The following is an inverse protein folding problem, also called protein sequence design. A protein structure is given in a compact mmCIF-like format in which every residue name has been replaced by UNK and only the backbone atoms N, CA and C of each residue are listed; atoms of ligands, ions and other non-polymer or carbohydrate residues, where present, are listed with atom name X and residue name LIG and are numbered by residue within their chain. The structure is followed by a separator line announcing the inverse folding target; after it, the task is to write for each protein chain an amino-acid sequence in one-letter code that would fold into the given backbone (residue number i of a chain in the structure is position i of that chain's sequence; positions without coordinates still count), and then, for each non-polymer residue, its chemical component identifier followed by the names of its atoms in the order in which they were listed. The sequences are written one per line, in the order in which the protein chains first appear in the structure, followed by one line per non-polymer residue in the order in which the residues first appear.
data_IF_656020430090
#
_entry.id   IF_656020430090
#
_cell.length_a   1.000
_cell.length_b   1.000
_cell.length_c   1.000
_cell.angle_alpha   90.00
_cell.angle_beta   90.00
_cell.angle_gamma   90.00
#
_symmetry.space_group_name_H-M   'P 1'
#
loop_
_entity.id
_entity.type
_entity.pdbx_description
1 polymer ?
#
# COMPACT_ATOMS: atom_id res chain seq x y z
N UNK A 1 5.33 13.11 14.99
CA UNK A 1 5.78 11.98 14.89
C UNK A 1 6.96 11.72 15.13
N UNK A 2 7.03 10.76 16.42
CA UNK A 2 7.91 10.93 17.15
C UNK A 2 9.13 10.06 16.66
N UNK A 3 8.87 8.93 15.42
CA UNK A 3 9.90 8.45 14.50
C UNK A 3 10.59 9.42 13.60
N UNK A 4 9.85 10.59 12.90
CA UNK A 4 10.45 11.32 12.33
C UNK A 4 11.24 12.42 13.25
N UNK A 5 10.89 13.15 14.46
CA UNK A 5 11.72 13.21 14.60
C UNK A 5 12.74 13.22 15.54
N UNK A 6 13.14 12.19 15.86
CA UNK A 6 14.02 11.34 16.24
C UNK A 6 14.90 11.20 15.35
N UNK A 7 14.64 11.04 14.15
CA UNK A 7 15.76 10.79 13.14
C UNK A 7 15.50 9.27 12.48
N UNK A 8 14.47 8.66 13.08
CA UNK A 8 14.70 7.07 12.69
C UNK A 8 13.64 7.08 11.33
N UNK A 9 13.34 8.05 10.90
CA UNK A 9 12.74 7.90 9.41
C UNK A 9 13.97 8.54 8.56
N UNK A 10 14.01 8.28 7.52
CA UNK A 10 15.01 9.01 6.60
C UNK A 10 14.11 9.18 5.26
N UNK A 11 13.82 10.34 5.03
CA UNK A 11 13.17 10.55 3.22
C UNK A 11 14.06 10.08 2.56
N UNK A 12 13.62 9.22 1.51
CA UNK A 12 14.83 8.62 0.48
C UNK A 12 14.30 9.20 -0.95
N UNK A 13 12.73 9.14 -1.11
CA UNK A 13 12.08 9.47 -2.97
C UNK A 13 11.33 9.88 -2.38
N UNK A 14 10.41 11.06 -2.74
CA UNK A 14 9.19 11.51 -3.15
C UNK A 14 8.49 11.11 -4.44
N UNK A 15 7.07 10.68 -4.85
CA UNK A 15 6.34 10.57 -5.88
C UNK A 15 7.46 9.84 -6.96
N UNK A 16 7.61 8.54 -6.06
CA UNK A 16 8.41 7.31 -6.90
C UNK A 16 7.24 6.57 -7.85
N UNK A 17 7.52 6.70 -9.30
CA UNK A 17 6.79 5.91 -9.98
C UNK A 17 7.47 4.61 -9.92
N UNK A 18 6.74 3.62 -9.91
CA UNK A 18 6.58 2.37 -9.89
C UNK A 18 5.81 1.44 -11.20
N UNK A 19 6.45 0.82 -11.80
CA UNK A 19 5.69 0.03 -12.89
C UNK A 19 6.33 -1.42 -12.70
N UNK A 20 5.04 -2.31 -13.58
CA UNK A 20 5.66 -3.99 -14.05
C UNK A 20 4.80 -3.86 -15.23
N UNK A 21 6.23 -4.33 -16.91
CA UNK A 21 6.07 -4.15 -17.82
C UNK A 21 4.57 -5.28 -18.04
N UNK A 22 5.46 -6.28 -17.22
CA UNK A 22 4.74 -7.90 -18.23
C UNK A 22 3.42 -7.66 -17.39
N UNK A 23 2.68 -7.21 -16.34
CA UNK A 23 1.32 -6.83 -15.96
C UNK A 23 0.56 -5.82 -16.35
N UNK A 24 1.27 -4.86 -17.08
CA UNK A 24 1.03 -3.80 -17.57
C UNK A 24 0.05 -2.99 -16.13
N UNK A 25 1.34 -3.02 -14.90
CA UNK A 25 0.60 -1.92 -13.77
C UNK A 25 1.63 -0.70 -13.92
N UNK A 26 1.23 0.53 -13.27
CA UNK A 26 1.80 1.36 -13.05
C UNK A 26 1.16 1.96 -11.81
N UNK A 27 1.77 3.12 -10.91
CA UNK A 27 1.44 3.69 -10.04
C UNK A 27 2.50 4.93 -9.64
N UNK A 28 2.53 5.40 -8.56
CA UNK A 28 3.11 6.03 -7.95
C UNK A 28 2.95 6.20 -6.02
N UNK A 29 3.97 6.24 -5.80
CA UNK A 29 4.16 6.11 -4.09
C UNK A 29 4.48 7.46 -3.51
N UNK A 30 3.57 7.92 -3.13
CA UNK A 30 3.80 9.06 -2.53
C UNK A 30 5.59 9.28 -1.77
N UNK A 31 5.55 8.46 -0.94
CA UNK A 31 7.25 8.53 0.21
C UNK A 31 7.68 7.23 -0.09
N UNK A 32 8.82 7.38 -0.15
CA UNK A 32 9.25 6.07 0.11
C UNK A 32 10.52 6.28 1.12
N UNK A 33 11.00 6.03 2.51
CA UNK A 33 11.58 6.17 3.79
C UNK A 33 12.52 4.94 3.61
N UNK A 34 13.72 5.31 4.01
CA UNK A 34 14.71 4.29 5.27
C UNK A 34 14.39 4.33 6.64
N UNK A 35 14.04 3.11 7.10
CA UNK A 35 13.73 2.95 8.94
C UNK A 35 14.81 2.57 9.57
N UNK A 36 16.02 3.50 9.93
CA UNK A 36 16.92 3.11 10.34
C UNK A 36 17.04 2.48 11.60
N UNK A 37 15.41 2.19 12.19
CA UNK A 37 15.52 1.29 13.49
C UNK A 37 15.33 -0.08 13.19
N UNK A 38 14.45 -0.44 11.91
CA UNK A 38 14.24 -2.08 11.79
C UNK A 38 15.23 -2.04 10.18
N UNK A 39 16.44 -1.18 10.21
CA UNK A 39 16.95 -1.29 8.93
C UNK A 39 16.25 -2.10 7.41
N UNK A 40 15.22 -1.05 7.24
CA UNK A 40 14.42 -1.44 6.27
C UNK A 40 13.93 -0.42 5.72
N UNK A 41 13.28 -0.58 4.04
CA UNK A 41 12.51 0.84 3.17
C UNK A 41 11.42 0.39 4.37
N UNK A 42 10.21 1.05 3.82
CA UNK A 42 8.55 1.79 3.50
C UNK A 42 8.30 2.59 2.81
N UNK A 43 7.04 2.02 2.19
CA UNK A 43 6.52 2.79 1.59
C UNK A 43 5.27 3.66 2.64
N UNK A 44 4.99 5.08 2.38
CA UNK A 44 3.60 5.36 2.90
C UNK A 44 3.32 6.71 1.99
N UNK A 45 2.11 6.62 2.06
CA UNK A 45 0.96 7.01 1.47
C UNK A 45 0.09 8.52 2.34
N UNK A 46 0.02 9.04 1.48
CA UNK A 46 -0.66 10.69 2.26
C UNK A 46 -2.29 10.16 1.83
N UNK A 47 -3.31 10.54 2.58
CA UNK A 47 -5.09 10.29 2.29
C UNK A 47 -5.19 11.21 3.12
N UNK A 48 -6.53 12.25 2.56
CA UNK A 48 -7.07 13.32 3.08
C UNK A 48 -8.61 13.09 2.78
N UNK A 49 -9.13 11.93 2.74
CA UNK A 49 -10.89 11.74 2.88
C UNK A 49 -11.31 12.34 4.19
N UNK A 50 -12.33 12.20 4.35
CA UNK A 50 -13.55 12.89 5.47
C UNK A 50 -13.53 11.01 6.18
N UNK A 51 -13.53 10.17 5.55
CA UNK A 51 -13.86 8.87 6.16
C UNK A 51 -12.73 7.69 5.90
N UNK A 52 -12.20 7.33 6.96
CA UNK A 52 -11.03 5.88 7.21
C UNK A 52 -12.32 5.08 7.45
N UNK A 53 -12.68 4.09 6.95
CA UNK A 53 -13.79 2.83 7.60
C UNK A 53 -12.40 2.17 7.65
N UNK A 54 -12.23 1.06 8.95
CA UNK A 54 -11.53 -0.05 9.33
C UNK A 54 -12.21 -1.00 9.00
N UNK A 55 -13.65 -0.90 8.82
CA UNK A 55 -14.51 -1.91 8.34
C UNK A 55 -15.65 -2.01 7.88
N UNK A 56 -16.81 -2.92 6.99
CA UNK A 56 -17.47 -2.07 5.98
C UNK A 56 -18.65 -1.95 6.76
N UNK A 57 -19.79 -1.38 6.07
CA UNK A 57 -20.84 -1.02 6.70
C UNK A 57 -21.67 -2.02 6.41
N UNK A 58 -22.39 -2.46 7.18
CA UNK A 58 -23.67 -4.00 6.96
C UNK A 58 -22.75 -4.82 6.61
N UNK A 59 -21.08 -5.22 6.61
CA UNK A 59 -20.73 -6.39 6.72
C UNK A 59 -20.26 -6.81 5.18
N UNK A 60 -20.38 -5.78 4.40
CA UNK A 60 -19.80 -5.71 2.75
C UNK A 60 -18.76 -6.43 2.30
N UNK A 61 -18.40 -7.20 1.77
CA UNK A 61 -17.50 -8.22 1.44
C UNK A 61 -16.42 -7.32 -0.31
N UNK A 62 -15.49 -7.19 -0.64
CA UNK A 62 -15.12 -6.97 -1.69
C UNK A 62 -15.30 -8.67 -2.80
N UNK A 63 -15.57 -8.09 -4.21
CA UNK A 63 -15.19 -9.22 -5.09
C UNK A 63 -14.20 -10.00 -5.34
N UNK A 64 -14.62 -10.79 -6.05
CA UNK A 64 -13.93 -11.86 -6.71
C UNK A 64 -12.95 -12.27 -5.80
N UNK A 65 -11.39 -12.52 -6.03
CA UNK A 65 -10.43 -13.61 -4.94
C UNK A 65 -10.22 -12.35 -3.55
N UNK A 66 -10.40 -11.19 -3.53
CA UNK A 66 -10.48 -10.68 -2.28
C UNK A 66 -12.13 -10.84 -1.61
N UNK A 67 -12.74 -11.73 -1.61
CA UNK A 67 -13.96 -11.80 -0.98
C UNK A 67 -13.78 -12.18 0.44
N UNK A 68 -12.92 -12.25 1.01
CA UNK A 68 -12.70 -12.29 2.69
C UNK A 68 -12.44 -11.00 2.92
N UNK A 69 -12.36 -10.52 2.14
CA UNK A 69 -11.88 -8.97 3.07
C UNK A 69 -13.13 -8.05 3.14
N UNK A 70 -13.36 -6.96 4.09
CA UNK A 70 -14.06 -5.92 4.38
C UNK A 70 -14.04 -5.22 3.21
N UNK A 71 -15.21 -4.74 2.56
CA UNK A 71 -15.22 -3.11 1.44
C UNK A 71 -15.20 -2.08 2.17
N UNK A 72 -14.10 -1.42 2.78
CA UNK A 72 -13.68 -0.18 3.39
C UNK A 72 -12.15 0.44 2.97
N UNK A 73 -12.25 1.68 3.07
CA UNK A 73 -10.96 2.54 2.90
C UNK A 73 -10.20 1.99 3.35
N UNK A 74 -9.71 1.48 4.72
CA UNK A 74 -8.27 1.08 5.13
C UNK A 74 -7.94 -0.40 4.61
N UNK A 75 -8.83 -1.34 3.92
CA UNK A 75 -8.37 -2.44 3.72
C UNK A 75 -8.00 -2.05 2.03
N UNK A 76 -8.88 -0.90 0.98
CA UNK A 76 -8.22 -0.38 -0.13
C UNK A 76 -7.22 -0.11 -0.31
N UNK A 77 -6.75 0.52 0.76
CA UNK A 77 -5.67 1.58 0.88
C UNK A 77 -4.17 0.51 1.30
N UNK A 78 -4.53 -0.44 1.84
CA UNK A 78 -3.69 -1.82 2.04
C UNK A 78 -3.22 -2.22 1.21
N UNK A 79 -4.20 -2.93 0.10
CA UNK A 79 -4.26 -3.24 -0.82
C UNK A 79 -3.31 -2.40 -1.75
N UNK A 80 -3.70 -1.42 -2.24
CA UNK A 80 -2.89 -0.71 -2.95
C UNK A 80 -1.61 -0.81 -2.65
N UNK A 81 -1.21 -0.56 -1.55
CA UNK A 81 0.58 -0.06 -0.72
C UNK A 81 0.90 -1.81 -1.03
N UNK A 82 0.41 -3.23 -0.82
CA UNK A 82 0.71 -4.15 -0.74
C UNK A 82 1.04 -4.52 -2.44
N UNK A 83 -0.01 -3.74 -3.55
CA UNK A 83 0.39 -3.86 -4.91
C UNK A 83 1.44 -3.53 -5.09
N UNK A 84 1.95 -1.81 -4.38
CA UNK A 84 3.09 -1.22 -4.80
C UNK A 84 4.06 -1.82 -4.63
N UNK A 85 3.96 -2.62 -2.99
CA UNK A 85 5.31 -3.14 -2.52
C UNK A 85 5.59 -4.07 -3.37
N UNK A 86 4.93 -5.38 -4.08
CA UNK A 86 5.50 -6.54 -4.63
C UNK A 86 5.80 -6.10 -5.97
N UNK A 87 5.34 -4.83 -6.92
CA UNK A 87 6.07 -3.96 -7.62
C UNK A 87 7.06 -3.82 -7.69
N UNK A 88 7.72 -2.93 -6.48
CA UNK A 88 8.84 -2.65 -6.32
C UNK A 88 10.00 -3.89 -5.91
N UNK A 89 9.28 -4.68 -5.22
CA UNK A 89 10.16 -6.19 -4.76
C UNK A 89 10.46 -6.55 -6.13
N UNK A 90 9.74 -7.02 -7.01
CA UNK A 90 9.86 -7.79 -8.25
C UNK A 90 10.60 -7.17 -9.05
N UNK A 91 10.63 -5.42 -9.05
CA UNK A 91 11.33 -4.94 -10.31
C UNK A 91 12.74 -4.67 -9.71
N UNK A 92 13.05 -4.94 -8.38
CA UNK A 92 14.28 -4.40 -7.47
C UNK A 92 15.11 -5.71 -6.33
N UNK A 93 15.78 -5.44 -6.08
CA UNK A 93 16.47 -5.96 -4.89
C UNK A 93 15.60 -5.18 -3.31
N UNK A 94 15.29 -4.29 -3.34
CA UNK A 94 14.59 -4.06 -2.27
C UNK A 94 13.89 -4.81 -1.57
N UNK A 95 13.65 -4.87 -0.04
CA UNK A 95 12.67 -5.39 0.57
C UNK A 95 11.77 -4.16 0.94
N UNK A 96 10.98 -4.26 1.38
CA UNK A 96 10.11 -3.36 2.01
C UNK A 96 9.41 -4.03 3.43
N UNK A 97 9.55 -3.44 4.52
CA UNK A 97 8.62 -3.42 5.87
C UNK A 97 7.99 -3.45 6.02
N UNK A 98 6.73 -2.83 6.50
CA UNK A 98 5.53 -2.69 6.78
C UNK A 98 5.29 -1.01 6.02
N UNK A 99 4.02 -1.01 5.48
CA UNK A 99 3.68 0.26 4.69
C UNK A 99 2.64 0.87 5.79
N UNK A 100 2.68 2.46 6.07
CA UNK A 100 1.79 2.94 6.13
C UNK A 100 1.17 4.10 5.36
N UNK A 101 -0.19 4.25 5.62
CA UNK A 101 -0.97 6.03 5.20
C UNK A 101 -0.77 7.01 6.65
N UNK A 102 -0.27 8.25 5.95
CA UNK A 102 -0.73 9.57 6.92
C UNK A 102 -2.53 9.76 6.32
N UNK A 103 -3.37 9.70 7.48
CA UNK A 103 -4.69 10.72 7.56
C UNK A 103 -4.70 11.74 7.86
N UNK A 104 -5.04 12.83 7.05
CA UNK A 104 -5.64 13.86 7.32
C UNK A 104 -7.26 14.28 7.30
N UNK A 105 -7.78 14.98 8.15
CA UNK A 105 -9.03 15.00 7.35
C UNK A 105 -9.51 17.08 8.43
N UNK A 106 -10.82 16.84 7.49
CA UNK A 106 -10.67 18.59 8.31
C UNK A 106 -11.23 18.40 10.13
N UNK A 107 -11.35 17.44 10.16
CA UNK A 107 -11.66 17.23 11.75
C UNK A 107 -10.56 16.64 12.68
N UNK A 108 -9.67 16.23 12.05
CA UNK A 108 -8.68 16.12 12.71
C UNK A 108 -7.82 17.20 12.30
N UNK A 109 -7.27 17.93 14.00
CA UNK A 109 -6.33 19.18 13.95
C UNK A 109 -5.04 18.65 13.60
N UNK A 110 -4.78 17.27 13.42
CA UNK A 110 -3.02 16.60 13.66
C UNK A 110 -3.18 15.36 12.15
N UNK A 111 -2.33 14.82 12.23
CA UNK A 111 -2.49 13.58 11.18
C UNK A 111 -2.34 12.88 11.72
N UNK A 112 -3.23 11.44 11.39
CA UNK A 112 -2.78 9.98 12.14
C UNK A 112 -2.08 9.43 11.18
N UNK A 113 -0.98 8.53 11.92
CA UNK A 113 -0.21 6.91 10.92
C UNK A 113 -1.30 6.26 11.56
N UNK A 114 -1.24 5.37 10.41
CA UNK A 114 -1.57 3.96 10.61
C UNK A 114 -0.89 2.80 9.61
N UNK A 115 -0.64 2.08 10.17
CA UNK A 115 -0.18 0.72 9.63
C UNK A 115 -1.10 -0.15 9.05
N UNK A 116 -0.77 -0.35 7.82
CA UNK A 116 -1.69 -1.18 6.90
C UNK A 116 -1.75 -2.13 6.91
N UNK A 117 -2.27 -3.19 6.61
CA UNK A 117 -2.22 -4.59 6.77
C UNK A 117 -1.19 -4.92 5.47
N UNK A 118 -0.76 -6.17 5.72
CA UNK A 118 0.00 -6.98 4.66
C UNK A 118 -0.81 -7.87 3.52
N UNK A 119 -1.68 -7.09 2.35
CA UNK A 119 -2.21 -8.33 1.75
C UNK A 119 -1.67 -8.96 0.81
N UNK A 120 -0.11 -9.24 0.76
CA UNK A 120 0.87 -9.24 0.16
C UNK A 120 0.09 -10.71 -0.37
N UNK A 121 -0.46 -12.41 0.35
CA UNK A 121 -0.73 -13.32 -0.44
C UNK A 121 -2.09 -12.86 -1.11
N UNK A 122 -2.41 -11.99 -1.06
CA UNK A 122 -4.02 -11.41 -1.84
C UNK A 122 -3.27 -11.24 -2.92
N UNK A 123 -2.50 -10.37 -2.98
CA UNK A 123 -1.54 -9.42 -4.35
C UNK A 123 -0.92 -10.74 -4.94
N UNK A 124 -0.43 -11.46 -4.52
CA UNK A 124 -0.17 -12.82 -5.21
C UNK A 124 -1.22 -13.71 -6.02
N UNK A 125 -2.15 -13.84 -5.64
CA UNK A 125 -3.39 -14.45 -6.41
C UNK A 125 -4.19 -13.47 -7.06
N UNK A 126 -3.90 -12.06 -7.33
CA UNK A 126 -4.38 -10.99 -8.28
C UNK A 126 -3.38 -10.85 -9.01
N UNK A 127 -2.00 -11.10 -9.14
CA UNK A 127 -1.42 -11.23 -9.56
C UNK A 127 -1.07 -12.32 -11.01
N UNK A 128 -1.37 -13.72 -10.22
CA UNK A 128 -1.24 -14.89 -11.10
C UNK A 128 -2.83 -14.55 -12.39
N UNK A 129 -3.68 -14.13 -11.60
CA UNK A 129 -5.12 -14.15 -12.70
C UNK A 129 -4.30 -13.26 -13.72
N UNK A 130 -4.05 -11.96 -13.07
CA UNK A 130 -3.55 -11.19 -14.64
C UNK A 130 -2.88 -11.71 -15.58
N UNK A 131 -1.98 -12.63 -14.89
CA UNK A 131 -0.86 -13.08 -16.02
C UNK A 131 -1.38 -14.31 -16.82
N UNK A 132 -2.89 -15.02 -15.83
CA UNK A 132 -3.45 -16.09 -16.90
C UNK A 132 -4.17 -15.44 -17.74
N UNK A 133 -4.89 -14.46 -17.48
CA UNK A 133 -6.02 -13.65 -18.38
C UNK A 133 -5.15 -13.29 -19.45
N UNK A 134 -3.98 -12.64 -19.24
CA UNK A 134 -2.83 -12.43 -20.25
C UNK A 134 -2.85 -13.27 -21.77
N UNK A 135 -2.47 -14.77 -20.57
CA UNK A 135 -1.98 -15.80 -21.46
C UNK A 135 -3.04 -15.84 -22.57
N UNK A 136 -4.68 -15.85 -21.56
CA UNK A 136 -5.67 -16.46 -22.97
C UNK A 136 -5.98 -15.54 -23.99
N UNK A 137 -5.17 -13.83 -23.69
CA UNK A 137 -5.35 -13.01 -24.88
C UNK A 137 -5.10 -12.96 -25.43
N UNK A 138 -3.81 -13.82 -25.63
CA UNK A 138 -2.47 -13.89 -26.93
C UNK A 138 -2.99 -15.12 -27.46
#
# INVERSE_FOLDING_TARGET
NDTVAKGKLIPVKSELVIGDIDLMLCGMVDQLFWNERYQCYQIWDWKTNTKLRMKSDYGNKMKGPLYMLDDCEFNTYSLQLSVYKKIIEMNTNIKLGESSIVWFNEENQNYKVITCNDYSDHVDTIFETLKTNKQILV
#
